data_IF_366445561021
#
_entry.id   IF_366445561021
#
_cell.length_a   1.000
_cell.length_b   1.000
_cell.length_c   1.000
_cell.angle_alpha   90.00
_cell.angle_beta   90.00
_cell.angle_gamma   90.00
#
_symmetry.space_group_name_H-M   'P 1'
#
loop_
_entity.id
_entity.type
_entity.pdbx_description
1 polymer ?
#
# COMPACT_ATOMS: atom_id res chain seq x y z
N UNK A 1 7.79 15.34 7.37
CA UNK A 1 6.83 15.93 6.58
C UNK A 1 6.63 17.22 6.96
N UNK A 2 6.28 17.53 5.54
CA UNK A 2 6.16 19.02 5.77
C UNK A 2 4.82 19.67 5.27
N UNK A 3 4.48 20.97 6.05
CA UNK A 3 2.96 21.33 6.24
C UNK A 3 2.18 21.47 4.88
N UNK A 4 3.11 21.57 4.12
CA UNK A 4 3.07 22.03 2.74
C UNK A 4 2.41 20.21 1.31
N UNK A 5 3.08 19.52 1.92
CA UNK A 5 2.99 17.91 1.38
C UNK A 5 1.39 17.10 1.65
N UNK A 6 1.11 17.57 3.55
CA UNK A 6 -0.07 17.22 4.00
C UNK A 6 -1.58 18.06 3.42
N UNK A 7 -0.95 19.57 2.46
CA UNK A 7 -1.74 20.04 2.15
C UNK A 7 -2.50 19.79 0.98
N UNK A 8 -1.39 19.13 0.30
CA UNK A 8 -1.68 18.42 -0.94
C UNK A 8 -2.25 17.37 -1.32
N UNK A 9 -2.02 16.63 -0.30
CA UNK A 9 -2.82 15.34 -0.12
C UNK A 9 -3.84 15.44 0.06
N UNK A 10 -4.33 16.21 0.97
CA UNK A 10 -5.60 16.84 1.59
C UNK A 10 -6.25 17.10 -0.10
N UNK A 11 -5.99 18.10 -0.53
CA UNK A 11 -5.98 18.46 -1.88
C UNK A 11 -6.85 17.90 -3.09
N UNK A 12 -5.59 16.85 -3.54
CA UNK A 12 -5.71 15.35 -4.31
C UNK A 12 -6.76 14.37 -3.59
N UNK A 13 -6.88 14.44 -2.52
CA UNK A 13 -8.05 13.39 -1.60
C UNK A 13 -9.53 14.13 -2.22
N UNK A 14 -9.47 15.40 -2.06
CA UNK A 14 -10.99 15.93 -2.26
C UNK A 14 -11.37 16.21 -3.76
N UNK A 15 -10.50 16.08 -4.84
CA UNK A 15 -10.85 15.81 -6.30
C UNK A 15 -10.81 14.40 -6.40
N UNK A 16 -10.76 13.28 -5.65
CA UNK A 16 -10.73 12.12 -6.13
C UNK A 16 -9.75 11.39 -6.83
N UNK A 17 -8.43 12.39 -7.00
CA UNK A 17 -7.41 11.76 -7.87
C UNK A 17 -6.67 10.53 -6.79
N UNK A 18 -6.23 9.45 -7.57
CA UNK A 18 -5.68 8.39 -7.02
C UNK A 18 -4.14 8.74 -6.41
N UNK A 19 -4.39 9.15 -5.35
CA UNK A 19 -2.93 9.69 -4.40
C UNK A 19 -2.16 8.61 -3.81
N UNK A 20 -2.81 7.04 -4.66
CA UNK A 20 -2.05 6.02 -4.36
C UNK A 20 -0.83 6.03 -4.92
N UNK A 21 -0.44 6.33 -5.88
CA UNK A 21 0.74 6.17 -6.28
C UNK A 21 1.91 7.24 -5.47
N UNK A 22 1.62 8.40 -5.18
CA UNK A 22 2.71 8.98 -4.59
C UNK A 22 3.01 8.99 -3.41
N UNK A 23 2.43 8.53 -2.18
CA UNK A 23 2.68 7.94 -1.01
C UNK A 23 3.88 6.73 -1.12
N UNK A 24 3.11 5.89 -1.56
CA UNK A 24 3.93 4.69 -1.91
C UNK A 24 5.56 4.88 -2.39
N UNK A 25 5.51 5.40 -3.57
CA UNK A 25 6.34 6.10 -4.14
C UNK A 25 7.35 6.85 -3.91
N UNK A 26 6.84 8.37 -2.92
CA UNK A 26 8.01 8.65 -2.06
C UNK A 26 8.73 8.37 -0.95
N UNK A 27 7.94 6.70 -0.45
CA UNK A 27 8.59 6.20 0.94
C UNK A 27 9.33 4.92 0.48
N UNK A 28 9.11 4.59 -0.51
CA UNK A 28 9.57 3.28 -1.23
C UNK A 28 10.68 3.46 -2.09
N UNK A 29 10.40 4.96 -2.83
CA UNK A 29 11.42 5.26 -3.97
C UNK A 29 12.93 6.04 -3.24
N UNK A 30 12.41 7.22 -1.88
CA UNK A 30 13.45 7.06 -0.84
C UNK A 30 14.32 6.59 -0.80
N UNK A 31 13.72 5.68 -0.09
CA UNK A 31 14.19 4.47 0.94
C UNK A 31 15.14 3.75 -0.01
N UNK A 32 14.48 3.30 -1.48
CA UNK A 32 15.39 2.23 -2.29
C UNK A 32 17.28 3.36 -2.51
N UNK A 33 16.75 4.28 -2.80
CA UNK A 33 17.71 5.15 -3.42
C UNK A 33 19.16 5.34 -2.52
N UNK A 34 18.62 5.58 -1.08
CA UNK A 34 19.74 5.64 0.22
C UNK A 34 20.21 4.21 0.12
N UNK A 35 19.51 3.36 0.31
CA UNK A 35 20.36 2.05 0.34
C UNK A 35 21.31 1.53 -0.70
N UNK A 36 20.58 1.73 -2.33
CA UNK A 36 21.72 1.37 -2.88
C UNK A 36 22.71 1.70 -2.80
N UNK A 37 22.23 3.33 -3.03
CA UNK A 37 23.62 4.10 -3.06
C UNK A 37 24.80 3.43 -1.99
N UNK A 38 23.92 2.89 -1.01
CA UNK A 38 25.01 2.67 0.32
C UNK A 38 25.77 1.25 0.03
N UNK A 39 24.96 0.43 -0.35
CA UNK A 39 25.62 -1.02 -0.77
C UNK A 39 26.87 -1.19 -1.63
N UNK A 40 26.92 0.05 -2.09
CA UNK A 40 27.98 -0.21 -2.96
C UNK A 40 29.60 0.08 -2.48
N UNK A 41 29.92 -0.31 -1.15
CA UNK A 41 30.90 -0.05 -0.71
C UNK A 41 31.69 -1.11 0.37
N UNK A 42 31.49 -2.21 0.37
CA UNK A 42 32.46 -3.44 0.92
C UNK A 42 31.95 -4.76 1.15
N UNK A 43 32.09 -6.19 1.07
CA UNK A 43 32.26 -7.42 1.33
C UNK A 43 31.26 -8.20 0.48
N UNK A 44 31.34 -9.01 -0.53
CA UNK A 44 30.61 -9.60 -1.29
C UNK A 44 29.08 -10.57 -0.66
N UNK A 45 29.61 -11.15 0.18
CA UNK A 45 28.73 -12.34 1.03
C UNK A 45 27.26 -11.67 2.00
N UNK A 46 27.77 -10.78 2.68
CA UNK A 46 26.49 -10.32 3.12
C UNK A 46 25.42 -9.19 2.73
N UNK A 47 27.04 -8.77 1.74
CA UNK A 47 25.89 -7.93 0.04
C UNK A 47 24.90 -8.83 -0.48
N UNK A 48 24.89 -9.63 -0.49
CA UNK A 48 23.85 -10.69 -1.13
C UNK A 48 22.88 -10.63 -0.41
N UNK A 49 22.98 -11.54 0.97
CA UNK A 49 21.75 -11.42 1.63
C UNK A 49 21.11 -10.30 1.90
N UNK A 50 21.98 -8.95 2.31
CA UNK A 50 21.00 -7.72 2.73
C UNK A 50 20.29 -7.04 1.15
N UNK A 51 20.90 -7.69 -0.02
CA UNK A 51 20.14 -7.41 -0.98
C UNK A 51 18.69 -7.96 -1.50
N UNK A 52 19.00 -9.20 -1.21
CA UNK A 52 17.75 -10.15 -1.03
C UNK A 52 16.87 -9.72 -0.39
N UNK A 53 17.16 -9.67 1.31
CA UNK A 53 16.27 -8.83 2.30
C UNK A 53 15.42 -7.75 1.65
N UNK A 54 16.28 -6.75 0.77
CA UNK A 54 16.05 -5.48 0.35
C UNK A 54 15.09 -5.48 -0.85
N UNK A 55 15.27 -6.48 -1.95
CA UNK A 55 14.19 -6.91 -2.44
C UNK A 55 12.98 -8.16 -2.25
N UNK A 56 13.28 -8.75 -1.07
CA UNK A 56 11.85 -9.09 -0.62
C UNK A 56 11.07 -8.08 -0.10
N UNK A 57 11.41 -6.99 0.81
CA UNK A 57 10.96 -5.60 1.10
C UNK A 57 10.35 -5.07 0.00
N UNK A 58 10.75 -5.08 -1.14
CA UNK A 58 10.22 -4.40 -2.25
C UNK A 58 9.51 -4.36 -2.91
N UNK A 59 9.20 -6.10 -3.19
CA UNK A 59 8.64 -6.73 -3.24
C UNK A 59 7.22 -6.92 -2.50
N UNK A 60 7.39 -7.11 -1.68
CA UNK A 60 5.83 -7.06 -0.08
C UNK A 60 5.83 -5.47 -0.71
N UNK A 61 6.01 -4.35 -0.54
CA UNK A 61 5.43 -3.18 -1.00
C UNK A 61 4.68 -3.53 -2.52
N UNK A 62 5.39 -3.50 -3.20
CA UNK A 62 5.22 -3.46 -4.60
C UNK A 62 3.29 -4.77 -4.74
N UNK A 63 3.37 -5.73 -3.99
CA UNK A 63 2.47 -6.57 -3.89
C UNK A 63 1.04 -5.79 -3.21
N UNK A 64 1.75 -4.86 -1.86
CA UNK A 64 0.87 -4.27 -1.75
C UNK A 64 -0.26 -3.00 -2.61
N UNK A 65 0.52 -2.43 -3.21
CA UNK A 65 0.42 -1.52 -4.01
C UNK A 65 -0.45 -2.27 -5.06
N UNK A 66 -0.28 -3.11 -5.79
CA UNK A 66 -0.99 -3.95 -6.43
C UNK A 66 -2.18 -4.60 -6.12
N UNK A 67 -2.65 -4.76 -4.44
CA UNK A 67 -3.70 -4.88 -4.01
C UNK A 67 -4.63 -3.57 -3.81
N UNK A 68 -3.81 -2.15 -3.08
CA UNK A 68 -4.07 -1.29 -3.10
C UNK A 68 -4.72 -0.46 -4.37
N UNK A 69 -4.32 -0.97 -5.78
CA UNK A 69 -4.95 -0.22 -6.63
C UNK A 69 -6.42 -0.83 -6.97
N UNK A 70 -6.58 -2.37 -6.95
CA UNK A 70 -7.50 -3.17 -7.22
C UNK A 70 -8.68 -2.80 -6.44
N UNK A 71 -8.54 -2.46 -5.09
CA UNK A 71 -9.61 -1.79 -3.85
C UNK A 71 -9.69 -0.64 -3.66
N UNK A 72 -8.81 0.22 -4.63
CA UNK A 72 -8.74 1.51 -4.60
C UNK A 72 -10.32 1.99 -5.70
N UNK A 73 -9.88 1.02 -6.80
CA UNK A 73 -10.70 1.34 -7.48
C UNK A 73 -12.49 0.77 -7.82
N UNK A 74 -12.01 -0.72 -7.12
CA UNK A 74 -13.52 -0.46 -6.59
C UNK A 74 -14.42 -0.03 -5.37
N UNK A 75 -13.94 0.67 -4.73
CA UNK A 75 -13.69 1.69 -3.66
C UNK A 75 -14.43 3.02 -4.16
N UNK A 76 -13.67 3.43 -5.07
CA UNK A 76 -14.67 4.42 -6.42
C UNK A 76 -15.95 3.94 -6.96
N UNK A 77 -15.71 2.80 -7.70
CA UNK A 77 -16.82 2.19 -8.13
C UNK A 77 -18.08 1.97 -7.32
N UNK A 78 -18.38 1.83 -6.12
CA UNK A 78 -18.73 1.42 -5.66
C UNK A 78 -19.53 2.46 -5.01
N UNK A 79 -18.97 3.68 -4.84
CA UNK A 79 -19.04 5.15 -4.26
C UNK A 79 -19.67 5.70 -5.62
N UNK A 80 -19.25 5.74 -6.77
CA UNK A 80 -19.92 6.10 -8.02
C UNK A 80 -21.67 5.59 -8.14
N UNK A 81 -21.55 3.79 -8.04
CA UNK A 81 -22.78 3.49 -8.31
C UNK A 81 -24.36 3.80 -7.18
N UNK A 82 -23.20 3.99 -6.00
CA UNK A 82 -24.23 4.51 -4.78
C UNK A 82 -24.84 5.58 -4.97
N UNK A 83 -23.71 6.67 -5.46
CA UNK A 83 -24.03 7.80 -5.62
C UNK A 83 -24.67 8.66 -6.46
N UNK A 84 -25.27 7.06 -7.60
CA UNK A 84 -25.84 7.22 -8.89
C UNK A 84 -25.02 8.34 -9.93
N UNK A 85 -23.69 8.17 -9.77
CA UNK A 85 -22.70 9.09 -10.56
C UNK A 85 -22.19 7.96 -11.85
N UNK A 86 -22.40 8.65 -13.15
CA UNK A 86 -21.89 7.97 -14.35
C UNK A 86 -20.21 8.03 -14.11
N UNK A 87 -19.60 6.55 -14.26
CA UNK A 87 -18.32 6.33 -13.87
C UNK A 87 -17.46 5.96 -15.28
N UNK A 88 -16.51 6.12 -15.36
CA UNK A 88 -15.37 5.49 -16.73
C UNK A 88 -15.03 4.10 -16.02
N UNK A 89 -15.62 3.80 -14.61
CA UNK A 89 -15.12 2.41 -13.95
C UNK A 89 -16.10 1.53 -14.03
N UNK A 90 -16.35 0.71 -14.39
CA UNK A 90 -17.24 -0.69 -14.42
C UNK A 90 -17.24 -1.46 -12.78
N UNK A 91 -18.55 -0.91 -12.33
CA UNK A 91 -18.61 -1.61 -11.56
C UNK A 91 -18.06 -3.89 -11.12
N UNK A 92 -18.99 -3.98 -12.20
CA UNK A 92 -18.76 -5.35 -12.13
C UNK A 92 -17.66 -5.86 -12.78
N UNK A 93 -16.44 -5.23 -13.60
CA UNK A 93 -15.47 -5.62 -13.78
C UNK A 93 -14.36 -5.54 -12.49
N UNK A 94 -15.08 -4.04 -12.03
CA UNK A 94 -14.14 -3.90 -10.64
C UNK A 94 -14.47 -4.84 -9.73
N UNK A 95 -15.99 -5.55 -9.52
CA UNK A 95 -15.86 -6.28 -8.35
C UNK A 95 -15.47 -7.86 -8.53
N UNK A 96 -15.54 -8.10 -10.18
CA UNK A 96 -14.60 -9.20 -10.62
C UNK A 96 -12.81 -9.46 -10.44
N UNK A 97 -12.39 -7.98 -10.90
CA UNK A 97 -11.31 -8.20 -10.27
C UNK A 97 -10.85 -8.24 -9.25
N UNK A 98 -11.32 -7.59 -7.33
CA UNK A 98 -11.39 -8.05 -6.37
C UNK A 98 -11.35 -9.22 -6.15
N UNK A 99 -12.10 -10.06 -6.22
CA UNK A 99 -12.62 -11.55 -6.02
C UNK A 99 -11.91 -12.30 -6.49
N UNK A 100 -11.35 -12.03 -7.60
CA UNK A 100 -10.46 -13.16 -8.50
C UNK A 100 -9.19 -12.98 -8.20
N UNK A 101 -8.40 -11.89 -7.59
CA UNK A 101 -7.13 -11.48 -7.95
C UNK A 101 -6.35 -11.17 -6.42
N UNK A 102 -6.67 -12.35 -5.29
CA UNK A 102 -6.56 -11.95 -4.06
C UNK A 102 -4.85 -12.02 -4.17
N UNK A 103 -3.85 -12.91 -5.11
CA UNK A 103 -2.38 -13.52 -4.68
C UNK A 103 -1.58 -12.12 -4.32
N UNK A 104 -1.73 -11.08 -4.61
CA UNK A 104 -0.98 -10.13 -4.19
C UNK A 104 -1.08 -9.68 -2.86
N UNK A 105 -2.08 -10.01 -2.15
CA UNK A 105 -1.57 -9.92 -0.77
C UNK A 105 -1.40 -11.25 0.11
N UNK A 106 -1.63 -12.35 -1.02
CA UNK A 106 -1.25 -13.65 -0.01
C UNK A 106 0.32 -13.46 -0.55
N UNK A 107 0.74 -12.75 -1.21
CA UNK A 107 2.41 -12.97 -1.70
C UNK A 107 3.19 -12.04 -0.40
N UNK A 108 2.22 -10.99 -0.47
CA UNK A 108 2.99 -9.83 0.65
C UNK A 108 2.78 -10.83 2.02
N UNK A 109 1.75 -11.04 2.57
CA UNK A 109 2.08 -12.10 3.61
C UNK A 109 2.89 -12.52 3.86
N UNK A 110 3.04 -13.63 3.34
CA UNK A 110 4.48 -14.67 2.76
C UNK A 110 5.69 -13.97 3.33
N UNK A 111 5.93 -13.20 2.29
CA UNK A 111 6.91 -12.18 2.51
C UNK A 111 7.16 -11.17 3.87
N UNK A 112 6.55 -11.01 4.47
CA UNK A 112 6.47 -10.33 5.68
C UNK A 112 6.97 -11.80 6.66
N UNK A 113 6.26 -12.70 6.68
CA UNK A 113 6.16 -14.26 7.66
C UNK A 113 7.76 -14.54 7.33
N UNK A 114 8.10 -14.69 6.13
CA UNK A 114 9.68 -15.08 5.80
C UNK A 114 10.48 -13.55 6.42
N UNK A 115 10.51 -12.67 6.14
CA UNK A 115 11.05 -11.43 7.09
C UNK A 115 11.03 -11.33 8.49
N UNK A 116 10.18 -11.97 8.98
CA UNK A 116 9.92 -12.14 10.77
C UNK A 116 9.88 -10.41 10.87
N UNK A 117 8.62 -9.91 10.05
CA UNK A 117 8.25 -8.51 10.39
C UNK A 117 6.62 -8.44 10.91
N UNK A 118 6.71 -8.91 12.03
CA UNK A 118 5.30 -8.36 13.05
C UNK A 118 4.31 -7.25 12.88
N UNK A 119 5.60 -6.26 12.99
CA UNK A 119 4.57 -5.23 12.75
C UNK A 119 4.22 -4.67 11.61
N UNK A 120 4.57 -4.97 10.55
CA UNK A 120 4.16 -4.72 9.26
C UNK A 120 3.03 -5.70 8.58
N UNK A 121 3.12 -7.04 9.05
CA UNK A 121 1.87 -7.44 8.84
C UNK A 121 0.81 -7.21 9.40
N UNK A 122 1.06 -6.74 11.06
CA UNK A 122 -0.30 -6.35 12.04
C UNK A 122 -0.73 -4.95 10.93
N UNK A 123 -0.05 -4.09 11.02
CA UNK A 123 -0.88 -2.76 10.05
C UNK A 123 -1.40 -3.59 8.56
N UNK A 124 -0.78 -4.38 7.84
CA UNK A 124 -1.54 -4.52 6.95
C UNK A 124 -2.80 -5.54 7.17
N UNK A 125 -2.73 -6.24 8.07
CA UNK A 125 -3.94 -6.61 8.15
C UNK A 125 -5.06 -5.49 8.57
N UNK A 126 -5.21 -4.70 9.77
CA UNK A 126 -5.92 -3.76 9.95
C UNK A 126 -5.86 -2.99 8.59
N UNK A 127 -5.22 -2.67 7.26
CA UNK A 127 -5.79 -2.35 5.94
C UNK A 127 -7.03 -3.22 5.69
N UNK A 128 -6.39 -4.87 5.79
CA UNK A 128 -7.00 -5.69 4.91
C UNK A 128 -8.39 -5.64 5.72
N UNK A 129 -8.73 -5.69 6.89
CA UNK A 129 -9.62 -5.59 7.94
C UNK A 129 -10.74 -4.85 7.25
N UNK A 130 -9.83 -3.59 7.49
CA UNK A 130 -10.91 -1.77 6.72
C UNK A 130 -11.90 -2.38 5.55
N UNK A 131 -11.00 -2.89 4.32
CA UNK A 131 -11.77 -3.28 2.87
C UNK A 131 -12.64 -4.33 3.09
N UNK A 132 -12.89 -4.87 3.98
CA UNK A 132 -13.55 -6.21 4.13
C UNK A 132 -14.97 -5.80 4.05
N UNK A 133 -15.43 -4.61 4.70
CA UNK A 133 -16.77 -4.30 4.61
C UNK A 133 -17.15 -3.64 3.75
N UNK A 134 -16.22 -2.98 2.83
CA UNK A 134 -16.42 -2.64 1.26
C UNK A 134 -16.76 -3.52 -0.03
N UNK A 135 -15.89 -5.17 0.67
CA UNK A 135 -16.34 -6.31 -0.24
C UNK A 135 -17.39 -7.04 -0.52
N UNK A 136 -18.09 -7.16 1.00
CA UNK A 136 -19.05 -7.47 1.62
C UNK A 136 -20.04 -7.13 1.07
N UNK A 137 -20.46 -5.99 1.44
CA UNK A 137 -22.21 -4.89 1.03
C UNK A 137 -21.59 -4.40 -0.42
N UNK A 138 -20.24 -3.77 -0.78
CA UNK A 138 -20.63 -3.01 -1.91
C UNK A 138 -21.68 -2.14 -2.18
N UNK A 139 -22.25 -1.95 -3.48
CA UNK A 139 -23.30 -1.55 -3.67
C UNK A 139 -24.68 -1.68 -2.84
N UNK A 140 -24.35 -2.27 -1.40
CA UNK A 140 -25.33 -2.23 -0.86
C UNK A 140 -25.48 -1.22 0.67
N UNK A 141 -24.20 -0.30 0.57
CA UNK A 141 -23.67 0.00 1.44
C UNK A 141 -24.54 1.90 1.45
N UNK A 142 -24.61 2.33 2.54
CA UNK A 142 -25.47 3.82 2.36
C UNK A 142 -24.37 4.89 1.44
N UNK A 143 -24.69 5.92 1.39
CA UNK A 143 -24.39 7.16 0.32
C UNK A 143 -22.63 7.25 0.99
N UNK A 144 -22.81 7.78 2.54
CA UNK A 144 -22.19 7.97 3.97
C UNK A 144 -20.99 6.76 3.86
N UNK A 145 -21.55 6.03 4.40
CA UNK A 145 -20.53 4.53 4.58
C UNK A 145 -20.02 4.48 3.29
N UNK A 146 -20.28 4.51 1.93
CA UNK A 146 -19.63 4.30 0.93
C UNK A 146 -18.14 5.21 0.62
N UNK A 147 -19.13 6.92 1.21
CA UNK A 147 -17.75 7.54 0.98
C UNK A 147 -16.99 7.57 1.67
N UNK A 148 -16.82 7.49 3.15
CA UNK A 148 -16.49 7.00 4.11
C UNK A 148 -15.55 6.03 3.97
N UNK A 149 -15.56 5.04 3.92
CA UNK A 149 -14.72 3.49 3.29
C UNK A 149 -13.79 4.24 2.24
N UNK A 150 -14.42 4.85 0.93
CA UNK A 150 -13.67 4.74 0.01
C UNK A 150 -12.61 6.00 0.29
N UNK A 151 -12.94 7.22 1.08
CA UNK A 151 -11.87 8.34 1.54
C UNK A 151 -10.69 7.38 2.46
N UNK A 152 -11.51 6.02 3.17
CA UNK A 152 -9.92 5.43 4.02
C UNK A 152 -9.29 4.56 3.16
N UNK A 153 -9.89 4.14 1.83
CA UNK A 153 -9.03 2.83 1.51
C UNK A 153 -8.38 3.67 0.03
N UNK A 154 -8.76 4.90 0.08
CA UNK A 154 -8.07 5.80 -0.65
C UNK A 154 -6.52 6.29 -0.87
N UNK A 155 -6.76 6.31 1.01
CA UNK A 155 -5.62 7.02 1.65
C UNK A 155 -4.33 5.69 1.62
N UNK A 156 -4.52 4.37 1.54
CA UNK A 156 -3.64 3.48 1.25
C UNK A 156 -3.04 2.78 2.45
N UNK A 157 -2.80 2.08 2.55
CA UNK A 157 -2.16 1.43 4.22
C UNK A 157 -0.95 2.14 4.75
N UNK A 158 -0.82 3.54 5.08
CA UNK A 158 0.34 4.03 5.37
C UNK A 158 1.08 3.76 6.49
N UNK A 159 0.14 3.35 7.35
CA UNK A 159 1.02 2.65 8.30
C UNK A 159 2.07 1.49 8.47
N UNK A 160 1.67 0.32 7.21
CA UNK A 160 1.98 -0.64 7.39
C UNK A 160 3.66 0.16 6.03
N UNK A 161 3.42 1.05 5.61
CA UNK A 161 4.80 1.58 4.67
C UNK A 161 5.47 2.22 5.48
N UNK A 162 5.05 2.74 6.72
CA UNK A 162 6.04 3.56 7.55
C UNK A 162 6.78 2.09 8.26
N UNK A 163 6.34 0.93 8.81
CA UNK A 163 6.45 -0.09 9.70
C UNK A 163 7.65 -0.62 8.20
N UNK A 164 7.65 -0.73 7.03
CA UNK A 164 8.46 -1.62 6.34
C UNK A 164 9.55 -0.05 5.96
N UNK A 165 9.13 1.30 5.87
CA UNK A 165 10.41 1.81 5.88
C UNK A 165 11.15 1.72 6.88
N UNK A 166 11.10 1.60 8.63
CA UNK A 166 11.45 1.34 9.34
C UNK A 166 12.86 0.63 9.14
N UNK A 167 12.31 -1.28 8.91
CA UNK A 167 12.93 -2.27 8.24
C UNK A 167 13.95 -2.11 7.18
N UNK A 168 13.81 -0.86 6.31
CA UNK A 168 14.48 -0.81 5.05
C UNK A 168 15.90 0.22 5.53
N UNK A 169 15.61 1.02 6.72
CA UNK A 169 16.21 1.51 7.50
C UNK A 169 17.75 1.52 7.85
N UNK A 170 17.13 0.10 8.57
CA UNK A 170 18.01 -1.06 9.30
C UNK A 170 18.61 -1.60 8.65
N UNK A 171 18.43 -1.55 7.36
CA UNK A 171 19.19 -2.71 6.23
C UNK A 171 20.54 -1.57 6.16
N UNK A 172 20.91 -0.58 6.51
CA UNK A 172 22.50 0.07 6.80
C UNK A 172 23.40 -0.98 7.74
N UNK A 173 24.34 -0.84 7.63
CA UNK A 173 25.61 -1.40 8.79
C UNK A 173 25.38 -0.71 10.27
N UNK A 174 25.41 -1.95 11.00
CA UNK A 174 24.70 -1.14 12.05
C UNK A 174 26.27 -0.40 12.19
N UNK A 175 26.50 1.15 12.64
CA UNK A 175 27.02 1.88 13.01
C UNK A 175 27.77 0.98 14.50
N UNK A 176 28.81 1.21 14.62
CA UNK A 176 29.70 0.06 15.55
C UNK A 176 29.01 1.03 17.39
N UNK A 177 29.41 0.10 17.24
CA UNK A 177 29.33 0.27 18.88
C UNK A 177 30.89 -0.18 19.28
#
# INVERSE_FOLDING_TARGET
MTPQEVQLLADAVKIGFPVIGTVAGTIVGGVSTYVLTKLGHRYDSQKELTKRRFELLMQAANDVTEFEHMIGSYATAVSNKVQGLKSALDYDAAKANILNNNQPIRRARMTLKILDLPEAEAKLEQYIELTRELVKFGASLSKERASELTKAIVIGPVEFYKALAKEMALIGPSSDR
#
